data_IF_417226007199
#
_entry.id   IF_417226007199
#
_cell.length_a   1.000
_cell.length_b   1.000
_cell.length_c   1.000
_cell.angle_alpha   90.00
_cell.angle_beta   90.00
_cell.angle_gamma   90.00
#
_symmetry.space_group_name_H-M   'P 1'
#
loop_
_entity.id
_entity.type
_entity.pdbx_description
1 polymer ?
#
# COMPACT_ATOMS: atom_id res chain seq x y z
N UNK A 1 -7.29 -14.35 -30.02
CA UNK A 1 -7.03 -13.21 -30.43
C UNK A 1 -6.30 -12.30 -29.48
N UNK A 2 -5.00 -12.58 -29.31
CA UNK A 2 -4.17 -11.44 -27.99
C UNK A 2 -2.75 -10.73 -29.02
N UNK A 3 -3.03 -11.36 -30.13
CA UNK A 3 -1.83 -10.40 -31.11
C UNK A 3 -1.85 -8.94 -31.33
N UNK A 4 -3.01 -8.05 -31.05
CA UNK A 4 -3.01 -6.81 -31.36
C UNK A 4 -3.53 -6.12 -30.06
N UNK A 5 -3.31 -6.52 -29.00
CA UNK A 5 -3.49 -5.96 -27.43
C UNK A 5 -2.23 -5.23 -27.04
N UNK A 6 -1.06 -5.42 -27.65
CA UNK A 6 0.18 -4.88 -27.41
C UNK A 6 0.99 -3.74 -28.28
N UNK A 7 0.31 -3.45 -29.57
CA UNK A 7 0.70 -2.12 -30.33
C UNK A 7 0.30 -0.82 -29.65
N UNK A 8 -0.66 -1.02 -28.59
CA UNK A 8 -1.33 0.32 -28.16
C UNK A 8 -1.54 0.06 -26.59
N UNK A 9 -0.55 -0.34 -25.94
CA UNK A 9 0.14 0.30 -24.73
C UNK A 9 0.22 1.63 -24.59
N UNK A 10 -0.74 2.69 -24.13
CA UNK A 10 -0.30 4.08 -23.67
C UNK A 10 0.75 4.36 -23.23
N UNK A 11 1.47 4.76 -24.36
CA UNK A 11 3.30 4.94 -24.34
C UNK A 11 2.98 6.37 -22.98
N UNK A 12 2.46 6.84 -22.95
CA UNK A 12 2.34 7.86 -21.91
C UNK A 12 2.10 7.26 -19.99
N UNK A 13 1.08 5.81 -20.24
CA UNK A 13 0.94 5.32 -18.94
C UNK A 13 2.43 4.53 -18.76
N UNK A 14 3.05 4.17 -19.35
CA UNK A 14 4.34 3.57 -19.40
C UNK A 14 5.84 4.34 -19.26
N UNK A 15 5.21 5.47 -18.98
CA UNK A 15 6.74 6.53 -19.00
C UNK A 15 7.07 6.21 -17.47
N UNK A 16 8.28 6.11 -17.40
CA UNK A 16 9.30 6.06 -15.96
C UNK A 16 9.48 7.38 -15.09
N UNK A 17 8.53 7.89 -15.22
CA UNK A 17 8.20 9.25 -14.29
C UNK A 17 7.57 9.82 -13.19
N UNK A 18 7.77 10.39 -12.57
CA UNK A 18 7.29 10.54 -10.96
C UNK A 18 5.97 11.15 -11.34
N UNK A 19 4.71 11.09 -10.38
CA UNK A 19 3.44 11.82 -10.34
C UNK A 19 3.83 13.37 -10.70
N UNK A 20 4.38 13.88 -9.96
CA UNK A 20 4.88 15.73 -10.22
C UNK A 20 5.20 15.71 -11.50
N UNK A 21 6.30 15.41 -11.50
CA UNK A 21 6.50 15.42 -12.96
C UNK A 21 5.74 14.73 -14.17
N UNK A 22 5.18 13.61 -14.14
CA UNK A 22 3.95 13.82 -14.92
C UNK A 22 2.37 14.64 -15.22
N UNK A 23 2.28 15.23 -13.84
CA UNK A 23 1.46 16.13 -14.02
C UNK A 23 2.48 17.33 -15.00
N UNK A 24 3.44 17.81 -14.04
CA UNK A 24 3.84 18.59 -15.23
C UNK A 24 4.09 18.37 -16.62
N UNK A 25 4.31 17.50 -16.90
CA UNK A 25 3.92 17.35 -18.26
C UNK A 25 2.79 17.43 -18.85
N UNK A 26 1.64 16.84 -18.38
CA UNK A 26 0.84 17.11 -19.02
C UNK A 26 0.40 18.94 -19.30
N UNK A 27 0.67 19.53 -17.95
CA UNK A 27 0.62 21.06 -17.89
C UNK A 27 0.97 21.86 -18.95
N UNK A 28 2.64 21.45 -18.91
CA UNK A 28 3.27 22.41 -19.92
C UNK A 28 2.84 21.56 -21.60
N UNK A 29 2.39 20.46 -21.83
CA UNK A 29 1.75 20.24 -22.79
C UNK A 29 0.13 21.24 -23.17
N UNK A 30 -0.58 21.20 -22.41
CA UNK A 30 -1.62 22.17 -22.57
C UNK A 30 -1.48 23.50 -22.88
N UNK A 31 -0.33 24.03 -21.89
CA UNK A 31 0.14 25.03 -22.02
C UNK A 31 0.64 25.69 -23.55
N UNK A 32 1.27 24.38 -24.09
CA UNK A 32 1.94 24.77 -25.55
C UNK A 32 1.20 24.38 -26.52
N UNK A 33 -0.06 23.99 -26.34
CA UNK A 33 -1.00 23.55 -27.66
C UNK A 33 -2.09 24.82 -27.51
N UNK A 34 -2.35 25.40 -25.86
CA UNK A 34 -2.90 26.49 -26.13
C UNK A 34 -2.65 27.81 -26.64
N UNK A 35 -1.01 27.94 -26.56
CA UNK A 35 -0.37 29.01 -26.98
C UNK A 35 -0.54 29.11 -28.65
N UNK A 36 -0.15 27.77 -29.27
CA UNK A 36 0.08 27.63 -30.29
C UNK A 36 -1.56 27.89 -31.40
N UNK A 37 -2.29 28.14 -31.00
CA UNK A 37 -3.83 28.42 -31.27
C UNK A 37 -4.29 27.29 -32.17
N UNK A 38 -3.96 26.39 -32.22
CA UNK A 38 -4.31 25.18 -33.40
C UNK A 38 -5.78 25.01 -34.12
N UNK A 39 -6.54 25.28 -33.55
CA UNK A 39 -8.47 25.70 -34.01
C UNK A 39 -9.05 24.86 -33.52
N UNK A 40 -10.04 24.88 -33.70
CA UNK A 40 -11.30 24.04 -33.25
C UNK A 40 -11.29 22.91 -32.79
N UNK A 41 -10.57 21.84 -33.99
CA UNK A 41 -10.21 20.47 -33.81
C UNK A 41 -9.71 20.12 -32.68
N UNK A 42 -8.68 20.97 -32.05
CA UNK A 42 -7.81 20.32 -31.05
C UNK A 42 -8.51 21.00 -29.29
N UNK A 43 -9.33 21.82 -29.73
CA UNK A 43 -10.26 22.39 -28.38
C UNK A 43 -11.03 21.61 -27.28
N UNK A 44 -11.31 20.32 -27.87
CA UNK A 44 -11.98 19.08 -27.42
C UNK A 44 -11.06 18.30 -26.56
N UNK A 45 -9.74 18.26 -27.29
CA UNK A 45 -8.87 17.26 -26.46
C UNK A 45 -8.07 18.25 -25.55
N UNK A 46 -7.60 19.77 -25.99
CA UNK A 46 -7.86 20.30 -24.26
C UNK A 46 -8.19 20.13 -23.58
N UNK A 47 -9.73 20.75 -23.74
CA UNK A 47 -10.51 20.58 -22.42
C UNK A 47 -10.70 19.30 -21.79
N UNK A 48 -10.80 18.25 -22.31
CA UNK A 48 -10.29 16.72 -22.11
C UNK A 48 -9.20 16.31 -21.03
N UNK A 49 -8.03 17.05 -21.53
CA UNK A 49 -6.61 17.15 -20.71
C UNK A 49 -6.78 18.23 -19.61
N UNK A 50 -7.11 18.94 -19.67
CA UNK A 50 -7.83 19.91 -18.70
C UNK A 50 -8.92 19.74 -17.26
N UNK A 51 -9.37 18.71 -18.21
CA UNK A 51 -10.32 18.21 -16.88
C UNK A 51 -9.60 16.73 -16.16
N UNK A 52 -8.70 16.43 -16.70
CA UNK A 52 -7.45 15.21 -16.65
C UNK A 52 -6.76 15.55 -15.74
N UNK A 53 -6.17 16.78 -15.81
CA UNK A 53 -5.37 17.61 -14.64
C UNK A 53 -5.88 18.05 -13.74
N UNK A 54 -7.20 19.15 -13.26
CA UNK A 54 -7.79 19.64 -12.36
C UNK A 54 -7.87 17.88 -12.01
N UNK A 55 -8.59 16.92 -12.35
CA UNK A 55 -8.57 16.02 -10.94
C UNK A 55 -7.70 14.97 -10.45
N UNK A 56 -6.13 15.48 -11.14
CA UNK A 56 -5.22 14.20 -10.83
C UNK A 56 -4.80 14.53 -9.75
N UNK A 57 -5.07 15.38 -8.94
CA UNK A 57 -4.59 15.18 -7.36
C UNK A 57 -5.50 14.88 -6.28
N UNK A 58 -6.97 15.02 -6.73
CA UNK A 58 -8.13 14.43 -6.05
C UNK A 58 -7.92 13.85 -5.06
N UNK A 59 -7.86 12.36 -5.41
CA UNK A 59 -7.62 11.29 -4.87
C UNK A 59 -6.18 11.17 -3.94
N UNK A 60 -5.60 12.29 -3.85
CA UNK A 60 -3.82 12.28 -2.85
C UNK A 60 -4.74 12.63 -1.85
N UNK A 61 -5.59 13.73 -1.58
CA UNK A 61 -6.25 14.30 -0.29
C UNK A 61 -6.62 13.35 0.50
N UNK A 62 -7.75 12.78 -0.76
CA UNK A 62 -8.89 11.63 0.40
C UNK A 62 -8.29 10.61 0.81
N UNK A 63 -6.90 9.91 0.10
CA UNK A 63 -5.68 9.39 0.66
C UNK A 63 -4.77 9.57 1.99
N UNK A 64 -5.03 11.00 2.44
CA UNK A 64 -4.39 11.34 3.61
C UNK A 64 -4.65 10.99 5.06
N UNK A 65 -6.16 10.35 5.26
CA UNK A 65 -6.07 10.16 6.19
C UNK A 65 -5.63 8.39 6.79
N UNK A 66 -4.35 8.50 6.71
CA UNK A 66 -4.08 6.85 7.17
C UNK A 66 -3.89 6.88 9.23
N UNK A 67 -6.01 6.31 9.30
CA UNK A 67 -5.63 6.30 10.55
C UNK A 67 -4.99 5.46 11.34
N UNK A 68 -4.43 5.79 12.42
CA UNK A 68 -3.42 5.66 13.13
C UNK A 68 -3.28 3.87 13.86
N UNK A 69 -3.90 3.22 12.60
CA UNK A 69 -4.01 1.94 13.09
C UNK A 69 -2.91 1.17 12.67
N UNK A 70 -1.79 1.24 12.39
CA UNK A 70 -0.14 0.90 12.08
C UNK A 70 0.13 -0.32 12.32
N UNK A 71 1.18 -0.69 11.28
CA UNK A 71 1.62 -2.16 11.78
C UNK A 71 2.04 -2.22 12.91
N UNK A 72 2.65 -1.09 13.56
CA UNK A 72 3.22 -0.83 14.74
C UNK A 72 2.68 -0.60 16.17
N UNK A 73 1.50 0.02 15.86
CA UNK A 73 0.54 -0.15 17.17
C UNK A 73 -0.25 -2.05 17.39
N UNK A 74 -0.19 -2.83 15.92
CA UNK A 74 -0.38 -4.19 16.07
C UNK A 74 0.87 -4.94 16.49
N UNK A 75 1.78 -4.64 16.25
CA UNK A 75 3.25 -5.11 16.72
C UNK A 75 2.81 -4.81 18.23
N UNK A 76 2.93 -3.93 18.56
CA UNK A 76 2.54 -3.52 20.12
C UNK A 76 1.30 -4.45 20.95
N UNK A 77 0.44 -4.17 20.68
CA UNK A 77 -0.36 -4.94 21.35
C UNK A 77 -0.07 -6.71 21.05
N UNK A 78 0.26 -7.16 20.17
CA UNK A 78 1.12 -8.40 19.72
C UNK A 78 2.12 -8.91 21.10
N UNK A 79 3.04 -8.24 20.77
CA UNK A 79 4.06 -8.10 22.38
C UNK A 79 3.45 -7.65 23.54
N UNK A 80 2.17 -6.97 23.81
CA UNK A 80 1.81 -7.39 25.16
C UNK A 80 1.19 -8.34 25.77
N UNK A 81 0.48 -8.15 24.42
CA UNK A 81 -0.69 -9.91 24.96
C UNK A 81 0.02 -11.10 25.15
N UNK A 82 1.40 -11.39 24.68
CA UNK A 82 2.36 -12.59 24.39
C UNK A 82 3.34 -12.40 26.33
N UNK A 83 3.56 -10.86 26.19
CA UNK A 83 4.07 -10.68 27.64
C UNK A 83 3.13 -11.37 28.89
N UNK A 84 2.02 -10.61 28.73
CA UNK A 84 0.87 -10.88 29.70
C UNK A 84 0.56 -12.49 29.41
N UNK A 85 0.53 -13.04 28.95
CA UNK A 85 0.64 -14.77 28.69
C UNK A 85 1.63 -14.93 29.52
N UNK A 86 2.94 -14.66 29.66
CA UNK A 86 4.32 -15.63 29.94
C UNK A 86 3.98 -15.07 31.74
N UNK A 87 3.68 -13.72 31.50
CA UNK A 87 3.95 -13.45 33.29
C UNK A 87 2.72 -14.01 33.50
N UNK A 88 1.53 -14.45 33.33
CA UNK A 88 0.54 -14.90 33.63
C UNK A 88 0.68 -16.23 33.85
N UNK A 89 1.11 -17.23 33.29
CA UNK A 89 2.13 -18.34 33.37
C UNK A 89 2.93 -18.32 34.40
N UNK A 90 3.82 -17.08 35.09
CA UNK A 90 4.86 -17.25 35.77
C UNK A 90 4.33 -17.14 37.01
N UNK A 91 3.45 -15.93 37.48
CA UNK A 91 2.87 -15.61 38.78
C UNK A 91 1.90 -16.11 39.66
N UNK A 92 0.41 -17.02 38.16
CA UNK A 92 -0.56 -17.10 38.67
C UNK A 92 -0.45 -19.00 38.38
N UNK A 93 -0.54 -19.39 37.20
CA UNK A 93 -1.00 -20.53 36.73
C UNK A 93 0.43 -21.58 36.58
N UNK A 94 1.19 -21.71 36.53
CA UNK A 94 2.08 -22.39 37.34
C UNK A 94 2.54 -22.41 39.02
N UNK A 95 2.23 -21.91 39.53
CA UNK A 95 2.70 -21.75 41.16
C UNK A 95 1.52 -22.55 41.46
N UNK A 96 -0.20 -22.16 40.91
CA UNK A 96 -1.35 -22.85 41.22
C UNK A 96 -1.82 -24.22 40.70
N UNK A 97 -1.23 -24.29 39.58
CA UNK A 97 -1.82 -25.88 38.47
C UNK A 97 -0.76 -26.45 38.44
N UNK A 98 0.66 -26.24 38.75
CA UNK A 98 1.08 -27.34 37.97
C UNK A 98 1.16 -28.84 38.28
N UNK A 99 0.61 -29.02 39.53
CA UNK A 99 1.04 -30.29 39.68
C UNK A 99 -0.99 -30.59 39.84
N UNK A 100 -1.68 -30.16 38.89
CA UNK A 100 -3.05 -30.28 38.42
C UNK A 100 -3.47 -30.85 37.21
N UNK A 101 -4.15 -31.46 36.66
CA UNK A 101 -4.48 -31.50 35.27
C UNK A 101 -4.94 -30.58 34.16
N UNK A 102 -5.60 -29.44 35.12
CA UNK A 102 -6.01 -28.00 33.99
C UNK A 102 -4.42 -27.07 33.53
N UNK A 103 -3.41 -27.76 34.81
CA UNK A 103 -1.95 -27.24 33.89
C UNK A 103 -1.52 -27.83 32.67
N UNK A 104 -2.33 -28.66 32.25
CA UNK A 104 -2.00 -29.60 30.86
C UNK A 104 -2.34 -28.59 29.57
N UNK A 105 -3.95 -28.00 29.95
CA UNK A 105 -4.48 -26.94 29.25
C UNK A 105 -4.04 -25.72 28.78
N UNK A 106 -3.37 -24.94 29.96
CA UNK A 106 -2.55 -24.48 29.81
C UNK A 106 -1.52 -24.21 29.01
N UNK A 107 -0.45 -25.19 29.46
CA UNK A 107 0.45 -25.27 28.83
C UNK A 107 0.31 -25.17 26.72
N UNK A 108 -0.39 -26.08 26.68
CA UNK A 108 -0.72 -25.50 24.38
C UNK A 108 -0.97 -24.07 24.50
N UNK A 109 -0.84 -23.17 25.50
CA UNK A 109 -1.26 -22.02 24.99
C UNK A 109 0.20 -21.14 25.70
N UNK A 110 1.18 -21.55 26.30
CA UNK A 110 2.26 -20.87 26.47
C UNK A 110 2.45 -19.72 25.22
N UNK A 111 3.74 -18.80 25.45
CA UNK A 111 3.53 -17.49 25.02
C UNK A 111 4.87 -18.28 24.14
N UNK A 112 5.40 -19.03 23.58
CA UNK A 112 6.76 -19.57 22.58
C UNK A 112 5.61 -20.19 21.65
N UNK A 113 4.22 -21.20 22.26
CA UNK A 113 3.57 -21.86 20.95
C UNK A 113 2.76 -20.44 19.95
N UNK A 114 2.31 -19.79 21.10
CA UNK A 114 1.44 -18.71 20.51
C UNK A 114 2.01 -17.45 19.49
N UNK A 115 3.04 -17.16 20.27
CA UNK A 115 4.51 -16.30 19.12
C UNK A 115 4.65 -17.21 17.84
N UNK A 116 4.48 -18.53 17.40
CA UNK A 116 4.67 -19.25 16.26
C UNK A 116 3.78 -19.22 15.41
N UNK A 117 1.96 -18.80 15.91
CA UNK A 117 1.01 -19.06 15.10
C UNK A 117 0.54 -17.85 14.16
N UNK A 118 0.46 -17.85 13.00
CA UNK A 118 -0.02 -16.94 12.11
C UNK A 118 -1.33 -15.85 13.18
N UNK A 119 -2.00 -14.52 12.93
CA UNK A 119 -2.74 -14.16 13.42
C UNK A 119 -4.26 -14.62 13.73
N UNK A 120 -4.42 -15.29 12.83
CA UNK A 120 -6.02 -15.89 12.51
C UNK A 120 -6.19 -16.81 14.36
N UNK A 121 -4.63 -17.41 13.91
CA UNK A 121 -4.69 -18.95 14.92
C UNK A 121 -4.66 -18.14 15.88
N UNK A 122 -3.96 -17.22 16.75
CA UNK A 122 -3.58 -16.44 17.33
C UNK A 122 -4.72 -16.22 18.25
N UNK A 123 -5.88 -15.50 18.05
CA UNK A 123 -6.82 -14.87 18.10
C UNK A 123 -7.25 -16.03 18.22
N UNK A 124 -8.08 -17.47 17.82
CA UNK A 124 -8.78 -18.39 18.12
C UNK A 124 -8.23 -18.64 18.95
N UNK A 125 -6.60 -19.46 19.21
CA UNK A 125 -6.17 -20.24 20.45
C UNK A 125 -6.16 -18.59 21.92
N UNK A 126 -5.87 -17.83 21.48
CA UNK A 126 -5.87 -16.68 22.73
C UNK A 126 -7.43 -17.01 23.31
N UNK A 127 -8.60 -16.87 22.84
CA UNK A 127 -10.10 -16.81 23.39
C UNK A 127 -10.26 -18.20 23.86
N UNK A 128 -9.36 -19.42 23.37
CA UNK A 128 -9.52 -20.16 24.03
C UNK A 128 -8.56 -19.99 25.62
N UNK A 129 -7.68 -19.61 25.62
CA UNK A 129 -6.97 -19.55 26.51
C UNK A 129 -7.71 -18.25 27.90
N UNK A 130 -8.85 -17.18 27.01
CA UNK A 130 -9.54 -16.93 27.98
C UNK A 130 -10.43 -17.21 28.67
N UNK A 131 -11.26 -18.38 27.97
CA UNK A 131 -11.98 -19.48 28.31
C UNK A 131 -11.56 -20.62 29.56
N UNK A 132 -9.98 -20.67 29.35
CA UNK A 132 -9.62 -21.26 30.52
C UNK A 132 -9.56 -20.44 31.88
N UNK A 133 -9.16 -19.03 31.28
CA UNK A 133 -8.69 -18.21 32.95
C UNK A 133 -10.26 -17.94 33.56
N UNK A 134 -11.12 -18.04 32.66
CA UNK A 134 -12.33 -17.88 33.22
C UNK A 134 -12.63 -18.95 33.95
N UNK A 135 -12.48 -20.48 33.81
CA UNK A 135 -13.09 -21.28 34.31
C UNK A 135 -12.20 -21.90 35.23
N UNK A 136 -11.01 -21.33 35.16
CA UNK A 136 -10.03 -21.49 36.56
C UNK A 136 -9.60 -20.29 37.28
N UNK A 137 -10.48 -19.02 37.34
CA UNK A 137 -10.41 -17.89 37.90
C UNK A 137 -10.23 -18.73 39.44
N UNK A 138 -11.39 -19.09 40.31
CA UNK A 138 -11.02 -19.72 41.37
C UNK A 138 -9.54 -20.56 42.01
N UNK A 139 -9.36 -20.99 41.19
CA UNK A 139 -8.14 -22.31 41.55
C UNK A 139 -7.17 -21.41 41.28
N UNK A 140 -7.33 -20.20 40.68
CA UNK A 140 -5.79 -19.40 39.94
C UNK A 140 -5.80 -18.35 41.56
N UNK A 141 -6.67 -18.25 42.19
CA UNK A 141 -6.93 -17.37 43.30
C UNK A 141 -6.92 -15.75 43.00
N UNK A 142 -6.73 -15.46 41.77
CA UNK A 142 -6.67 -14.04 41.58
C UNK A 142 -8.26 -13.44 40.57
N UNK A 143 -9.42 -12.78 41.18
CA UNK A 143 -10.61 -13.06 40.72
C UNK A 143 -10.43 -11.16 39.81
N UNK A 144 -9.32 -10.69 39.33
CA UNK A 144 -8.89 -9.69 38.12
C UNK A 144 -8.51 -10.21 36.94
N UNK A 145 -8.14 -11.69 37.09
CA UNK A 145 -7.43 -12.30 36.01
C UNK A 145 -8.13 -12.27 34.65
N UNK A 146 -9.31 -12.82 34.68
CA UNK A 146 -10.28 -12.84 33.22
C UNK A 146 -10.87 -11.68 32.88
N UNK A 147 -10.98 -10.76 33.57
CA UNK A 147 -11.22 -9.28 33.21
C UNK A 147 -9.97 -8.43 32.37
N UNK A 148 -8.71 -8.65 33.40
CA UNK A 148 -7.39 -8.29 32.84
C UNK A 148 -6.78 -9.09 31.62
N UNK A 149 -6.89 -10.17 31.30
CA UNK A 149 -6.79 -10.80 30.09
C UNK A 149 -7.85 -10.89 29.04
N UNK A 150 -9.45 -10.68 29.61
CA UNK A 150 -9.96 -10.08 28.31
C UNK A 150 -9.98 -8.88 28.00
N UNK A 151 -9.31 -7.63 28.74
CA UNK A 151 -8.91 -6.40 27.86
C UNK A 151 -7.87 -6.07 26.99
N UNK A 152 -7.18 -6.88 27.73
CA UNK A 152 -5.49 -7.32 26.79
C UNK A 152 -5.95 -8.28 25.23
N UNK A 153 -6.66 -8.81 25.35
CA UNK A 153 -7.40 -9.54 23.97
C UNK A 153 -8.25 -8.52 23.18
N UNK A 154 -8.86 -8.00 23.60
CA UNK A 154 -9.81 -6.90 23.29
C UNK A 154 -8.46 -5.80 22.39
N UNK A 155 -7.64 -4.98 23.41
CA UNK A 155 -6.33 -4.35 22.21
C UNK A 155 -5.73 -5.15 21.49
N UNK A 156 -5.98 -6.43 21.64
CA UNK A 156 -5.71 -7.23 20.35
C UNK A 156 -6.12 -7.06 19.06
N UNK A 157 -7.15 -7.24 19.16
CA UNK A 157 -8.25 -7.89 18.23
C UNK A 157 -8.79 -6.23 17.75
N UNK A 158 -8.61 -4.98 18.32
CA UNK A 158 -9.09 -3.99 17.89
C UNK A 158 -7.94 -3.62 17.14
N UNK A 159 -6.14 -3.75 17.68
CA UNK A 159 -5.15 -3.88 16.76
C UNK A 159 -5.41 -4.10 15.55
N UNK A 160 -5.92 -5.53 15.61
CA UNK A 160 -5.73 -5.90 14.67
C UNK A 160 -6.72 -5.66 12.92
N UNK A 161 -7.99 -5.59 13.64
CA UNK A 161 -9.17 -4.36 13.03
C UNK A 161 -8.58 -3.22 12.56
N UNK A 162 -7.87 -1.97 12.92
CA UNK A 162 -7.62 -1.45 12.82
C UNK A 162 -6.66 -1.73 11.49
N UNK A 163 -5.32 -2.58 11.99
CA UNK A 163 -4.48 -3.03 10.59
C UNK A 163 -5.28 -3.09 9.48
N UNK A 164 -6.13 -4.17 9.51
CA UNK A 164 -6.87 -4.61 8.04
C UNK A 164 -7.45 -3.35 7.85
N UNK A 165 -8.53 -2.21 7.98
CA UNK A 165 -8.90 -1.13 7.75
C UNK A 165 -7.75 -0.36 6.83
N UNK A 166 -6.69 -0.08 7.53
CA UNK A 166 -5.50 0.33 7.06
C UNK A 166 -5.32 0.08 5.62
N UNK A 167 -4.76 -1.11 5.65
CA UNK A 167 -4.40 -2.11 4.80
C UNK A 167 -5.45 -1.82 3.61
N UNK A 168 -6.40 -2.24 3.85
CA UNK A 168 -7.95 -2.12 2.37
C UNK A 168 -7.93 -0.13 2.06
N UNK A 169 -7.39 0.61 3.14
CA UNK A 169 -7.65 1.77 2.68
C UNK A 169 -6.65 2.18 1.88
N UNK A 170 -5.29 1.17 1.72
CA UNK A 170 -3.94 2.16 0.99
C UNK A 170 -4.03 1.32 -0.07
N UNK A 171 -4.76 0.27 -0.32
CA UNK A 171 -5.09 -0.72 -1.34
C UNK A 171 -5.77 0.39 -2.37
N UNK A 172 -6.48 0.77 -1.92
CA UNK A 172 -7.70 2.25 -2.57
C UNK A 172 -7.29 2.85 -2.93
N UNK A 173 -6.68 3.74 -2.02
CA UNK A 173 -5.37 4.76 -2.58
C UNK A 173 -4.71 4.60 -4.18
N UNK A 174 -3.95 3.30 -3.83
CA UNK A 174 -3.16 2.88 -4.96
C UNK A 174 -4.05 2.34 -6.23
N UNK A 175 -4.87 2.26 -6.25
CA UNK A 175 -5.99 2.18 -7.55
C UNK A 175 -6.47 2.96 -8.02
N UNK A 176 -6.94 4.13 -6.82
CA UNK A 176 -7.14 5.67 -7.23
C UNK A 176 -6.43 6.44 -8.16
N UNK A 177 -5.08 6.68 -7.03
CA UNK A 177 -3.98 6.95 -7.98
C UNK A 177 -3.77 6.10 -9.09
N UNK A 178 -3.71 5.09 -9.39
CA UNK A 178 -3.17 4.59 -10.80
C UNK A 178 -4.23 4.92 -11.68
N UNK A 179 -5.92 4.51 -11.44
CA UNK A 179 -7.21 5.59 -12.01
C UNK A 179 -6.41 6.37 -13.09
N UNK A 180 -6.15 8.10 -12.09
CA UNK A 180 -5.93 9.42 -12.10
C UNK A 180 -4.28 9.49 -13.18
N UNK A 181 -3.36 8.61 -13.04
CA UNK A 181 -2.62 8.50 -13.45
C UNK A 181 -2.85 8.18 -15.39
N UNK A 182 -3.91 7.05 -15.21
CA UNK A 182 -4.36 6.30 -16.46
C UNK A 182 -5.40 7.42 -17.14
N UNK A 183 -6.15 8.23 -16.63
CA UNK A 183 -6.87 9.32 -16.90
C UNK A 183 -6.06 10.48 -17.97
N UNK A 184 -4.90 10.95 -17.56
CA UNK A 184 -4.17 12.14 -17.66
C UNK A 184 -3.26 11.43 -18.98
N UNK A 185 -2.77 10.09 -18.82
CA UNK A 185 -2.10 9.20 -19.68
C UNK A 185 -2.80 9.49 -21.33
N UNK A 186 -4.39 8.55 -21.13
CA UNK A 186 -5.05 8.96 -21.92
C UNK A 186 -5.55 10.23 -22.93
N UNK A 187 -5.32 11.25 -22.00
CA UNK A 187 -6.11 12.52 -22.36
C UNK A 187 -4.71 12.95 -23.09
N UNK A 188 -3.36 12.63 -22.80
CA UNK A 188 -2.57 13.18 -23.53
C UNK A 188 -2.12 12.16 -25.03
N UNK A 189 -2.45 10.97 -24.74
CA UNK A 189 -2.50 10.35 -26.07
C UNK A 189 -3.61 10.84 -26.89
N UNK A 190 -4.63 11.10 -26.68
CA UNK A 190 -5.65 11.47 -27.65
C UNK A 190 -5.43 12.75 -27.99
N UNK A 191 -4.98 13.78 -27.30
CA UNK A 191 -4.03 14.38 -28.13
C UNK A 191 -3.36 14.73 -29.04
N UNK A 192 -1.85 14.07 -28.71
CA UNK A 192 -1.13 13.22 -29.85
C UNK A 192 -1.41 12.71 -30.55
N UNK A 193 -2.35 11.74 -31.01
CA UNK A 193 -3.24 11.73 -31.89
C UNK A 193 -3.80 12.36 -33.03
N UNK A 194 -4.41 13.53 -32.13
CA UNK A 194 -5.37 14.63 -33.35
C UNK A 194 -3.96 15.58 -33.58
N UNK A 195 -3.02 15.70 -33.10
CA UNK A 195 -1.40 16.19 -33.58
C UNK A 195 -0.94 15.89 -34.42
N UNK A 196 -0.99 14.46 -34.51
CA UNK A 196 -0.33 13.34 -35.80
C UNK A 196 -1.11 13.62 -37.14
N UNK A 197 -2.61 13.80 -36.86
CA UNK A 197 -3.21 13.99 -37.84
C UNK A 197 -2.95 15.38 -38.65
N UNK A 198 -2.24 16.63 -37.90
CA UNK A 198 -2.21 17.54 -38.00
C UNK A 198 -1.02 18.18 -38.58
N UNK A 199 0.15 17.28 -38.33
CA UNK A 199 1.83 17.74 -38.50
C UNK A 199 1.90 16.38 -39.08
N UNK A 200 2.68 16.59 -40.36
CA UNK A 200 3.16 15.56 -41.09
C UNK A 200 4.70 15.09 -40.64
N UNK A 201 5.47 15.92 -39.90
CA UNK A 201 6.12 15.36 -39.45
C UNK A 201 6.28 15.23 -37.81
N UNK A 202 6.68 14.10 -37.52
CA UNK A 202 6.71 13.20 -36.07
C UNK A 202 7.35 14.75 -34.98
N UNK A 203 8.41 15.37 -35.87
CA UNK A 203 9.23 16.29 -34.57
C UNK A 203 8.23 17.56 -34.44
N UNK A 204 7.43 18.20 -35.15
CA UNK A 204 6.23 19.48 -35.15
C UNK A 204 5.37 18.44 -33.94
N UNK A 205 4.75 17.46 -33.74
CA UNK A 205 4.37 16.96 -32.46
C UNK A 205 4.65 16.77 -31.39
N UNK A 206 6.09 16.47 -31.44
CA UNK A 206 6.82 15.88 -30.18
C UNK A 206 7.28 17.21 -29.32
N UNK A 207 7.16 18.32 -30.14
CA UNK A 207 7.33 19.58 -29.34
C UNK A 207 6.76 19.87 -28.52
N UNK A 208 5.28 19.57 -28.51
CA UNK A 208 4.35 19.94 -27.73
C UNK A 208 4.42 18.95 -26.29
N UNK A 209 5.55 18.07 -26.06
CA UNK A 209 5.49 17.05 -24.80
C UNK A 209 7.02 17.56 -24.51
N UNK A 210 6.62 17.62 -23.56
CA UNK A 210 8.42 17.74 -22.32
C UNK A 210 8.75 16.41 -21.39
N UNK A 211 10.07 15.80 -22.59
CA UNK A 211 10.01 14.30 -21.94
C UNK A 211 11.07 14.27 -21.01
N UNK A 212 11.68 15.97 -20.99
CA UNK A 212 12.89 16.37 -20.39
C UNK A 212 13.41 15.58 -18.98
N UNK A 213 11.90 15.18 -18.37
CA UNK A 213 11.74 14.45 -17.04
C UNK A 213 11.64 12.97 -17.05
N UNK A 214 11.19 12.65 -17.74
CA UNK A 214 11.19 10.88 -18.48
C UNK A 214 12.98 10.28 -17.33
N UNK A 215 12.80 9.18 -16.60
CA UNK A 215 14.04 8.67 -15.90
C UNK A 215 14.42 8.14 -17.25
N UNK A 216 15.83 8.30 -17.84
CA UNK A 216 16.38 7.36 -18.33
C UNK A 216 16.20 6.00 -17.44
N UNK A 217 16.29 4.88 -18.64
CA UNK A 217 16.07 3.76 -17.24
C UNK A 217 17.58 3.05 -16.64
N UNK A 218 17.33 3.15 -15.55
CA UNK A 218 17.91 2.37 -14.84
C UNK A 218 19.22 1.34 -15.41
N UNK A 219 18.81 0.27 -16.58
CA UNK A 219 19.47 -0.76 -16.96
C UNK A 219 20.14 -0.13 -17.95
N UNK A 220 19.75 1.00 -18.65
CA UNK A 220 21.02 1.83 -19.26
C UNK A 220 22.38 2.44 -18.92
N UNK A 221 22.00 2.83 -17.09
CA UNK A 221 22.50 3.12 -15.88
C UNK A 221 23.34 1.88 -15.98
N UNK A 222 22.93 0.82 -15.68
CA UNK A 222 23.31 0.00 -15.24
C UNK A 222 24.32 -0.98 -16.07
N UNK A 223 24.04 -1.10 -17.26
CA UNK A 223 24.57 -1.67 -18.37
C UNK A 223 25.84 -0.98 -18.80
N UNK A 224 25.48 0.49 -18.25
CA UNK A 224 27.11 1.47 -18.56
C UNK A 224 27.84 1.30 -17.85
N UNK A 225 27.63 1.08 -16.29
CA UNK A 225 28.40 0.99 -15.12
C UNK A 225 29.15 -0.21 -15.22
N UNK A 226 28.35 -1.21 -15.77
CA UNK A 226 29.07 -2.97 -16.04
C UNK A 226 30.18 -2.94 -16.96
N UNK A 227 30.07 -2.18 -18.39
CA UNK A 227 31.04 -1.89 -18.93
C UNK A 227 32.23 -1.05 -18.76
N UNK A 228 31.83 -0.10 -17.91
CA UNK A 228 32.99 0.74 -17.16
C UNK A 228 33.33 0.04 -16.07
N UNK A 229 32.90 -0.50 -15.57
CA UNK A 229 34.06 -1.60 -14.64
C UNK A 229 34.65 -3.13 -15.16
N UNK A 230 34.09 -3.30 -16.89
CA UNK A 230 34.80 -4.68 -17.30
C UNK A 230 36.18 -3.73 -17.67
N UNK A 231 36.07 -2.56 -18.30
CA UNK A 231 37.25 -1.64 -18.73
C UNK A 231 38.45 -1.46 -18.16
N UNK A 232 38.34 -1.45 -16.58
CA UNK A 232 38.80 -0.70 -15.46
C UNK A 232 39.94 -2.32 -15.42
N UNK A 233 39.66 -3.42 -15.29
CA UNK A 233 40.11 -4.87 -15.46
C UNK A 233 41.19 -5.28 -16.10
N UNK A 234 41.37 -4.42 -17.53
CA UNK A 234 42.35 -4.85 -18.54
C UNK A 234 43.28 -3.78 -18.03
#
# INVERSE_FOLDING_TARGET
MSAYQSYFDNFFATLPMSRTNFKALGAATHAAVQQADLGSDVTPHLTALQTALAGFDVNLTDAGESTAGGTEGFRAARKQWLAFVDDTMKDYVTPKLRKLPAYADFKKYGKSKLRALEQADLLQDSKLLLDLYTQHAAALSYPGLPAAAKAAYQQLTDADHSRSTAGAAKSQARVALSADWLKLARALRRLKAQLELRFEEPEQVYRFFDFGKVNKSNRALKAAKARAAAATIE
#
